data_IF_917008064094
#
_entry.id   IF_917008064094
#
_cell.length_a   1.000
_cell.length_b   1.000
_cell.length_c   1.000
_cell.angle_alpha   90.00
_cell.angle_beta   90.00
_cell.angle_gamma   90.00
#
_symmetry.space_group_name_H-M   'P 1'
#
loop_
_entity.id
_entity.type
_entity.pdbx_description
1 polymer ?
#
# COMPACT_ATOMS: atom_id res chain seq x y z
N UNK A 1 1.58 -13.50 12.67
CA UNK A 1 0.37 -14.13 13.28
C UNK A 1 1.27 -13.99 14.62
N UNK A 2 2.22 -15.05 15.10
CA UNK A 2 2.99 -15.23 16.19
C UNK A 2 3.51 -13.89 16.83
N UNK A 3 4.26 -13.14 16.11
CA UNK A 3 4.76 -12.01 16.70
C UNK A 3 3.56 -10.65 17.57
N UNK A 4 2.04 -10.62 16.42
CA UNK A 4 1.50 -9.85 16.99
C UNK A 4 1.07 -10.69 18.78
N UNK A 5 0.44 -11.70 18.50
CA UNK A 5 -0.16 -12.85 19.54
C UNK A 5 1.17 -12.41 21.13
N UNK A 6 2.34 -12.42 20.73
CA UNK A 6 3.40 -12.66 21.69
C UNK A 6 3.42 -11.37 22.51
N UNK A 7 3.59 -9.91 21.53
CA UNK A 7 3.41 -9.15 21.86
C UNK A 7 1.88 -8.53 22.42
N UNK A 8 0.42 -9.43 22.32
CA UNK A 8 -0.21 -8.91 23.08
C UNK A 8 -0.77 -9.74 24.57
N UNK A 9 0.15 -10.84 24.20
CA UNK A 9 0.31 -11.35 25.64
C UNK A 9 1.47 -10.91 26.48
N UNK A 10 2.57 -9.99 26.72
CA UNK A 10 3.37 -9.57 26.73
C UNK A 10 3.86 -7.97 26.75
N UNK A 11 2.83 -7.33 26.94
CA UNK A 11 2.84 -5.50 26.37
C UNK A 11 3.89 -4.45 27.60
N UNK A 12 3.74 -5.26 28.48
CA UNK A 12 4.75 -4.69 29.94
C UNK A 12 6.65 -4.96 29.29
N UNK A 13 6.87 -6.05 28.28
CA UNK A 13 8.69 -6.21 28.36
C UNK A 13 8.28 -6.52 26.46
N UNK A 14 7.76 -6.78 25.85
CA UNK A 14 7.91 -6.53 24.10
C UNK A 14 7.27 -5.82 23.85
N UNK A 15 8.12 -5.55 22.75
CA UNK A 15 7.78 -4.59 21.28
C UNK A 15 7.88 -4.68 19.98
N UNK A 16 6.68 -4.61 19.56
CA UNK A 16 6.82 -5.31 18.21
C UNK A 16 6.82 -4.09 17.19
N UNK A 17 8.20 -4.43 16.26
CA UNK A 17 8.69 -3.37 15.89
C UNK A 17 7.65 -3.97 13.99
N UNK A 18 6.54 -3.03 13.55
CA UNK A 18 5.83 -3.06 12.43
C UNK A 18 7.05 -2.09 11.26
N UNK A 19 6.90 -3.34 10.66
CA UNK A 19 7.28 -2.04 9.11
C UNK A 19 6.04 -2.06 7.77
N UNK A 20 4.94 -1.53 8.21
CA UNK A 20 3.70 -1.46 7.69
C UNK A 20 3.08 -0.12 8.15
N UNK A 21 2.12 0.65 7.38
CA UNK A 21 1.27 1.28 7.85
C UNK A 21 0.14 0.61 8.48
N UNK A 22 -0.57 -0.45 8.13
CA UNK A 22 -1.60 -0.87 8.73
C UNK A 22 -1.29 -1.44 10.37
N UNK A 23 -2.06 -0.74 10.95
CA UNK A 23 -2.23 -1.24 12.65
C UNK A 23 -2.77 0.28 13.51
N UNK A 24 -3.03 -0.05 14.47
CA UNK A 24 -3.47 1.34 15.65
C UNK A 24 -2.35 2.60 15.45
N UNK A 25 -2.24 3.55 15.63
CA UNK A 25 -1.87 4.97 16.05
C UNK A 25 -1.14 4.48 17.33
N UNK A 26 0.22 4.49 17.20
CA UNK A 26 0.93 6.05 15.81
C UNK A 26 1.61 4.94 14.90
N UNK A 27 1.80 3.78 14.70
CA UNK A 27 2.25 2.75 13.56
C UNK A 27 2.12 3.55 12.20
N UNK A 28 1.10 3.74 11.83
CA UNK A 28 1.03 4.19 10.37
C UNK A 28 1.41 5.83 10.30
N UNK A 29 1.62 6.62 11.29
CA UNK A 29 2.03 7.69 11.42
C UNK A 29 3.70 7.67 11.28
N UNK A 30 3.78 6.60 12.25
CA UNK A 30 5.49 6.85 12.18
C UNK A 30 5.99 5.95 10.96
N UNK A 31 5.51 4.74 10.76
CA UNK A 31 5.72 4.24 9.47
C UNK A 31 5.86 5.04 8.05
N UNK A 32 4.71 5.89 8.22
CA UNK A 32 4.99 7.07 6.82
C UNK A 32 6.01 7.74 6.99
N UNK A 33 6.35 8.75 7.99
CA UNK A 33 7.16 9.42 8.27
C UNK A 33 8.76 8.93 8.50
N UNK A 34 8.80 7.34 9.15
CA UNK A 34 10.19 6.99 8.53
C UNK A 34 10.46 6.56 6.82
N UNK A 35 9.30 6.09 6.44
CA UNK A 35 9.24 6.03 4.77
C UNK A 35 9.39 7.00 3.97
N UNK A 36 9.14 8.37 4.02
CA UNK A 36 9.10 9.72 3.86
C UNK A 36 10.07 10.24 3.07
N UNK A 37 11.70 9.48 3.99
CA UNK A 37 12.55 10.29 3.02
C UNK A 37 12.76 9.38 1.37
N UNK A 38 12.31 8.58 0.85
CA UNK A 38 11.17 8.54 -0.22
C UNK A 38 10.96 9.86 -1.26
N UNK A 39 9.57 10.13 -0.71
CA UNK A 39 9.24 11.49 -1.58
C UNK A 39 10.35 12.69 -1.18
N UNK A 40 11.30 12.84 -0.13
CA UNK A 40 12.44 13.64 -0.16
C UNK A 40 13.05 13.63 -1.42
N UNK A 41 13.49 12.06 -1.60
CA UNK A 41 14.46 12.39 -2.74
C UNK A 41 14.29 11.87 -3.69
N UNK A 42 13.07 12.06 -4.23
CA UNK A 42 11.71 12.43 -5.20
C UNK A 42 11.91 13.68 -5.57
N UNK A 43 11.26 14.66 -4.88
CA UNK A 43 11.76 16.18 -4.87
C UNK A 43 13.46 16.61 -5.17
N UNK A 44 13.73 16.50 -4.30
CA UNK A 44 15.38 16.53 -4.89
C UNK A 44 15.79 16.19 -6.64
N UNK A 45 15.68 15.15 -6.29
CA UNK A 45 15.64 14.20 -7.73
C UNK A 45 14.94 15.13 -8.78
N UNK A 46 14.05 15.29 -8.84
CA UNK A 46 12.96 16.33 -9.58
C UNK A 46 13.81 17.70 -10.21
N UNK A 47 13.78 17.95 -8.81
CA UNK A 47 14.35 19.44 -9.40
C UNK A 47 15.85 19.44 -9.97
N UNK A 48 16.94 18.62 -9.76
CA UNK A 48 17.84 18.65 -10.15
C UNK A 48 17.74 18.02 -11.51
N UNK A 49 17.08 17.52 -12.31
CA UNK A 49 17.08 16.91 -13.50
C UNK A 49 15.61 17.30 -14.34
N UNK A 50 14.53 18.15 -13.88
CA UNK A 50 13.40 18.44 -14.40
C UNK A 50 13.24 20.25 -13.91
N UNK A 51 14.19 20.33 -13.21
CA UNK A 51 13.88 21.77 -12.84
C UNK A 51 12.77 22.13 -11.97
N UNK A 52 11.64 21.25 -11.46
CA UNK A 52 10.73 20.61 -10.59
C UNK A 52 10.73 20.31 -9.67
N UNK A 53 10.21 20.38 -8.25
CA UNK A 53 10.11 19.42 -7.15
C UNK A 53 9.55 18.37 -7.06
N UNK A 54 8.14 18.99 -8.20
CA UNK A 54 6.97 17.61 -7.94
C UNK A 54 6.47 16.68 -9.58
N UNK A 55 6.41 16.10 -9.35
CA UNK A 55 5.92 14.67 -10.74
C UNK A 55 4.10 15.58 -10.50
N UNK A 56 3.93 15.02 -12.41
CA UNK A 56 2.58 15.10 -12.30
C UNK A 56 1.60 13.92 -12.07
N UNK A 57 2.29 12.43 -11.76
CA UNK A 57 1.87 11.60 -10.90
C UNK A 57 2.74 10.90 -10.42
N UNK A 58 1.90 10.22 -9.58
CA UNK A 58 2.63 9.48 -8.42
C UNK A 58 1.91 8.14 -8.29
N UNK A 59 2.77 7.33 -9.04
CA UNK A 59 2.26 5.73 -8.76
C UNK A 59 3.33 5.00 -8.06
N UNK A 60 1.99 4.02 -7.11
CA UNK A 60 2.90 3.34 -6.12
C UNK A 60 2.13 2.07 -5.95
N UNK A 61 2.68 0.53 -5.69
CA UNK A 61 1.92 -0.51 -5.81
C UNK A 61 1.75 -0.56 -4.01
N UNK A 62 0.33 -1.23 -3.86
CA UNK A 62 -0.01 -0.86 -2.15
C UNK A 62 -0.42 -2.01 -2.27
N UNK A 63 -0.36 -2.61 -0.67
CA UNK A 63 -0.86 -4.11 -0.32
C UNK A 63 -0.79 -3.20 1.57
N UNK A 64 0.06 -3.47 2.13
CA UNK A 64 0.08 -2.52 3.70
C UNK A 64 -0.08 -1.39 3.46
N UNK A 65 0.88 -0.87 2.70
CA UNK A 65 0.87 0.25 2.36
C UNK A 65 2.11 1.69 2.86
N UNK A 66 3.25 0.67 3.41
CA UNK A 66 4.65 1.46 3.64
C UNK A 66 5.71 2.11 2.81
N UNK A 67 5.31 1.72 1.35
CA UNK A 67 6.04 1.98 0.51
C UNK A 67 5.44 3.49 -0.20
N UNK A 68 4.55 2.98 -0.72
CA UNK A 68 2.82 4.18 -1.11
C UNK A 68 3.19 5.09 0.11
N UNK A 69 2.90 5.22 1.39
CA UNK A 69 2.84 6.40 2.20
C UNK A 69 4.36 6.82 1.85
N UNK A 70 5.58 6.57 2.05
CA UNK A 70 6.82 7.15 2.22
C UNK A 70 6.50 8.03 0.73
N UNK A 71 5.88 7.52 -0.63
CA UNK A 71 6.02 8.01 -1.94
C UNK A 71 5.14 9.53 -1.65
N UNK A 72 4.17 8.80 -1.48
CA UNK A 72 3.33 10.25 -1.30
C UNK A 72 3.35 11.12 -0.15
N UNK A 73 3.87 10.62 0.80
CA UNK A 73 4.18 12.04 2.20
C UNK A 73 4.46 13.15 2.17
N UNK A 74 5.66 13.69 1.17
CA UNK A 74 5.34 15.33 1.43
C UNK A 74 4.59 15.81 0.15
N UNK A 75 3.83 14.83 -0.80
CA UNK A 75 2.91 15.07 -1.80
C UNK A 75 1.10 15.57 -1.51
N UNK A 76 1.31 15.12 -0.51
CA UNK A 76 -0.51 14.47 0.22
C UNK A 76 -1.54 15.36 0.08
N UNK A 77 -1.15 16.35 0.30
CA UNK A 77 -1.69 17.94 0.08
C UNK A 77 -1.79 18.89 -1.10
N UNK A 78 -0.85 18.26 -2.07
CA UNK A 78 -0.42 19.41 -3.40
C UNK A 78 -1.90 18.43 -4.62
N UNK A 79 -2.45 19.19 -4.57
CA UNK A 79 -3.44 18.87 -5.69
C UNK A 79 -2.98 18.86 -6.85
N UNK A 80 -2.33 19.47 -7.37
CA UNK A 80 -1.00 19.26 -8.78
C UNK A 80 -1.07 18.01 -9.10
N UNK A 81 -0.97 17.08 -8.05
CA UNK A 81 -0.70 16.16 -8.55
C UNK A 81 -1.12 14.67 -8.34
N UNK A 82 -1.62 14.13 -9.38
CA UNK A 82 -2.17 12.75 -9.41
C UNK A 82 -1.83 11.78 -8.80
N UNK A 83 -2.52 11.12 -8.03
CA UNK A 83 -1.91 10.16 -7.04
C UNK A 83 -2.84 8.54 -7.42
N UNK A 84 -1.98 7.65 -7.99
CA UNK A 84 -2.31 6.66 -8.17
C UNK A 84 -1.91 5.37 -7.35
N UNK A 85 -2.61 4.60 -6.79
CA UNK A 85 -2.28 3.36 -6.13
C UNK A 85 -2.60 1.99 -6.51
N UNK A 86 -1.84 1.08 -6.86
CA UNK A 86 -1.92 0.11 -7.72
C UNK A 86 -2.25 -1.49 -6.69
N UNK A 87 -3.15 -1.92 -6.27
CA UNK A 87 -3.68 -3.34 -5.89
C UNK A 87 -3.08 -4.61 -6.66
N UNK A 88 -3.07 -5.37 -6.38
CA UNK A 88 -2.46 -6.48 -6.52
C UNK A 88 -4.47 -7.66 -6.96
N UNK A 89 -4.26 -7.25 -8.19
CA UNK A 89 -5.68 -8.06 -8.43
C UNK A 89 -5.47 -9.51 -8.55
N UNK A 90 -4.69 -10.13 -8.27
CA UNK A 90 -4.70 -11.37 -8.48
C UNK A 90 -4.88 -11.96 -9.95
N UNK A 91 -5.97 -12.89 -9.67
CA UNK A 91 -6.71 -13.55 -10.39
C UNK A 91 -7.72 -12.85 -11.45
N UNK A 92 -7.99 -11.39 -10.66
CA UNK A 92 -9.01 -10.66 -11.23
C UNK A 92 -9.86 -10.23 -9.59
N UNK A 93 -10.55 -9.33 -9.24
CA UNK A 93 -11.16 -8.88 -8.75
C UNK A 93 -12.40 -9.65 -8.46
N UNK A 94 -13.28 -9.91 -9.84
CA UNK A 94 -14.53 -11.03 -9.60
C UNK A 94 -14.12 -12.35 -9.25
N UNK A 95 -12.95 -12.63 -9.25
CA UNK A 95 -12.16 -14.42 -9.33
C UNK A 95 -12.73 -14.27 -7.38
N UNK A 96 -12.62 -14.34 -6.51
CA UNK A 96 -12.27 -14.35 -5.32
C UNK A 96 -10.30 -14.61 -4.98
N UNK A 97 -10.00 -15.01 -5.48
CA UNK A 97 -8.61 -15.26 -5.67
C UNK A 97 -7.60 -13.64 -5.69
N UNK A 98 -8.00 -12.73 -4.93
CA UNK A 98 -7.57 -11.01 -5.15
C UNK A 98 -6.97 -10.65 -3.90
N UNK A 99 -6.13 -9.47 -4.18
CA UNK A 99 -6.24 -8.68 -2.44
C UNK A 99 -5.88 -7.55 -3.04
N UNK A 100 -6.98 -7.03 -3.84
CA UNK A 100 -7.34 -5.31 -4.00
C UNK A 100 -8.50 -5.08 -3.11
N UNK A 101 -7.49 -4.65 -1.70
CA UNK A 101 -8.32 -4.77 -0.78
C UNK A 101 -8.97 -2.98 -0.43
N UNK A 102 -8.50 -2.06 -1.28
CA UNK A 102 -9.49 -0.95 -1.53
C UNK A 102 -10.60 -1.18 -2.11
N UNK A 103 -10.56 -1.72 -3.04
CA UNK A 103 -11.97 -2.11 -3.99
C UNK A 103 -12.77 -2.92 -3.63
N UNK A 104 -12.40 -3.59 -2.84
CA UNK A 104 -13.36 -5.09 -2.53
C UNK A 104 -13.86 -5.15 -1.17
N UNK A 105 -12.71 -4.38 -0.10
CA UNK A 105 -12.52 -4.87 1.05
C UNK A 105 -14.05 -3.87 1.65
N UNK A 106 -14.12 -4.47 2.76
CA UNK A 106 -15.31 -3.73 3.88
C UNK A 106 -14.67 -2.80 4.64
N UNK A 107 -15.30 -1.79 5.50
CA UNK A 107 -14.83 -1.62 6.63
C UNK A 107 -14.96 -2.51 7.73
N UNK A 108 -13.84 -2.98 8.17
CA UNK A 108 -13.40 -3.81 9.60
C UNK A 108 -12.62 -3.84 10.37
N UNK A 109 -11.68 -4.77 10.92
CA UNK A 109 -11.17 -4.25 12.45
C UNK A 109 -9.65 -5.10 12.00
N UNK A 110 -8.43 -4.50 11.61
CA UNK A 110 -7.38 -5.69 11.43
C UNK A 110 -6.61 -4.95 12.50
N UNK A 111 -5.47 -5.75 13.38
CA UNK A 111 -4.38 -5.63 14.22
C UNK A 111 -4.71 -4.00 15.18
N UNK A 112 -6.05 -3.94 15.71
CA UNK A 112 -6.39 -2.89 16.44
C UNK A 112 -6.83 -1.60 15.55
N UNK A 113 -6.63 -1.40 14.38
CA UNK A 113 -7.24 -0.68 13.43
C UNK A 113 -8.36 -0.80 12.49
N UNK A 114 -8.83 0.37 12.56
CA UNK A 114 -10.33 0.22 11.34
C UNK A 114 -10.10 0.52 10.34
N UNK A 115 -10.16 -0.11 9.43
CA UNK A 115 -9.87 0.15 7.68
C UNK A 115 -10.20 -0.58 6.93
N UNK A 116 -10.52 -0.29 5.60
CA UNK A 116 -10.93 -1.67 4.77
C UNK A 116 -9.82 -3.12 4.88
N UNK A 117 -11.10 -4.35 4.79
CA UNK A 117 -10.78 -5.64 5.08
C UNK A 117 -11.11 -5.95 4.16
N UNK A 118 -10.54 -6.99 3.50
CA UNK A 118 -11.08 -8.20 2.46
C UNK A 118 -11.60 -9.23 3.47
N UNK A 119 -13.15 -9.39 3.87
CA UNK A 119 -13.79 -10.59 4.93
C UNK A 119 -15.31 -11.03 4.32
N UNK A 120 -15.72 -12.13 4.53
CA UNK A 120 -16.89 -12.14 4.49
C UNK A 120 -17.88 -11.67 5.25
N UNK A 121 -19.28 -12.29 5.02
CA UNK A 121 -20.37 -11.68 5.53
C UNK A 121 -20.51 -11.87 6.66
N UNK A 122 -19.77 -12.73 7.14
CA UNK A 122 -19.64 -12.70 9.02
C UNK A 122 -18.74 -12.21 9.61
N UNK A 123 -17.98 -10.91 8.61
CA UNK A 123 -16.24 -10.62 9.05
C UNK A 123 -14.94 -11.20 9.66
N UNK A 124 -15.13 -12.04 8.73
CA UNK A 124 -13.98 -13.13 9.52
C UNK A 124 -13.38 -12.41 7.67
N UNK A 125 -11.87 -12.24 8.55
CA UNK A 125 -10.98 -12.38 7.53
C UNK A 125 -10.24 -13.34 6.59
N UNK A 126 -10.80 -13.02 5.04
CA UNK A 126 -10.75 -13.77 3.60
C UNK A 126 -8.73 -13.22 3.28
N UNK A 127 -8.20 -14.26 3.15
CA UNK A 127 -6.55 -15.05 2.41
C UNK A 127 -6.73 -14.08 1.13
N UNK A 128 -5.59 -13.05 0.93
CA UNK A 128 -5.71 -12.45 -0.18
C UNK A 128 -4.55 -13.41 -1.03
N UNK A 129 -4.93 -13.28 -2.47
CA UNK A 129 -4.59 -13.85 -3.29
C UNK A 129 -3.75 -12.91 -4.39
N UNK A 130 -2.02 -13.01 -4.98
CA UNK A 130 -1.80 -12.39 -5.99
C UNK A 130 -0.42 -13.14 -6.61
N UNK A 131 0.45 -13.22 -7.35
CA UNK A 131 1.52 -13.67 -7.37
C UNK A 131 2.48 -12.67 -6.69
N UNK A 132 2.36 -11.70 -6.75
CA UNK A 132 3.42 -10.28 -5.84
C UNK A 132 3.12 -10.61 -4.40
N UNK A 133 3.97 -11.76 -4.02
CA UNK A 133 3.94 -11.96 -2.14
C UNK A 133 4.46 -10.69 -1.41
N UNK A 134 4.43 -9.58 -1.89
CA UNK A 134 4.81 -8.26 -0.55
C UNK A 134 3.49 -7.58 -0.80
N UNK A 135 2.60 -7.87 -1.71
CA UNK A 135 1.42 -7.21 -1.32
C UNK A 135 0.30 -8.36 -1.32
N UNK A 136 0.25 -9.33 -0.72
CA UNK A 136 -0.62 -10.54 0.09
C UNK A 136 -1.53 -9.66 1.14
N UNK A 137 -2.03 -9.23 1.30
CA UNK A 137 -2.59 -8.31 2.63
C UNK A 137 -3.92 -8.29 2.53
N UNK A 138 -4.77 -8.87 3.67
CA UNK A 138 -6.21 -8.63 3.36
C UNK A 138 -6.17 -7.59 3.91
N UNK A 139 -5.45 -6.54 4.48
CA UNK A 139 -6.09 -4.79 5.03
C UNK A 139 -5.13 -4.05 4.11
N UNK A 140 -5.56 -2.96 4.68
CA UNK A 140 -5.27 -1.62 3.80
C UNK A 140 -4.71 -0.56 5.00
N UNK A 141 -3.51 0.24 5.16
CA UNK A 141 -3.13 1.16 5.79
C UNK A 141 -4.21 2.09 5.78
N UNK A 142 -4.84 2.65 7.12
CA UNK A 142 -5.29 3.95 7.27
C UNK A 142 -5.54 5.09 6.53
N UNK A 143 -4.56 5.80 6.36
CA UNK A 143 -4.11 6.42 5.27
C UNK A 143 -4.31 6.22 3.72
N UNK A 144 -4.22 5.36 3.05
CA UNK A 144 -4.66 4.86 2.02
C UNK A 144 -6.24 4.99 1.96
N UNK A 145 -6.84 4.00 2.66
CA UNK A 145 -8.26 3.79 3.01
C UNK A 145 -8.85 5.37 2.96
N UNK A 146 -8.20 6.41 3.49
CA UNK A 146 -9.05 7.81 3.59
C UNK A 146 -8.61 8.37 2.06
N UNK A 147 -7.42 8.24 1.68
CA UNK A 147 -7.20 9.21 0.71
C UNK A 147 -8.36 8.52 -0.34
N UNK A 148 -8.37 6.80 -0.83
CA UNK A 148 -9.51 6.73 -1.59
C UNK A 148 -10.82 7.30 -1.38
N UNK A 149 -11.05 7.11 0.28
CA UNK A 149 -12.62 7.74 0.54
C UNK A 149 -12.99 9.21 0.26
N UNK A 150 -11.59 9.93 0.16
CA UNK A 150 -12.03 11.30 0.17
C UNK A 150 -11.83 11.72 -1.47
N UNK A 151 -11.61 10.46 -2.15
CA UNK A 151 -11.20 10.33 -3.65
C UNK A 151 -10.02 11.14 -3.96
N UNK A 152 -8.92 11.46 -3.04
CA UNK A 152 -7.80 12.29 -3.27
C UNK A 152 -6.98 10.89 -4.26
N UNK A 153 -6.69 10.21 -3.87
CA UNK A 153 -6.33 8.77 -5.06
C UNK A 153 -7.21 8.34 -5.91
N UNK A 154 -6.66 7.90 -6.87
CA UNK A 154 -7.16 7.23 -7.45
C UNK A 154 -6.54 5.02 -7.57
N UNK A 155 -7.54 4.63 -7.14
CA UNK A 155 -6.96 3.06 -7.06
C UNK A 155 -7.37 2.08 -7.95
N UNK A 156 -6.50 1.63 -8.51
CA UNK A 156 -6.51 0.15 -9.61
C UNK A 156 -6.06 -0.89 -9.61
N UNK A 157 -6.91 -1.84 -9.98
CA UNK A 157 -6.16 -3.78 -9.39
C UNK A 157 -5.71 -4.27 -10.79
N UNK A 158 -4.60 -4.90 -10.21
CA UNK A 158 -4.12 -5.07 -11.54
C UNK A 158 -3.71 -6.52 -11.68
N UNK A 159 -4.29 -7.02 -12.47
CA UNK A 159 -3.85 -8.34 -12.24
C UNK A 159 -2.54 -9.17 -12.46
N UNK A 160 -2.61 -10.61 -11.93
CA UNK A 160 -0.94 -11.30 -12.27
C UNK A 160 -0.21 -11.33 -13.91
N UNK A 161 -1.64 -11.15 -14.49
CA UNK A 161 -0.70 -11.27 -16.13
C UNK A 161 -0.44 -10.26 -16.73
N UNK A 162 -1.24 -9.05 -16.10
CA UNK A 162 -0.78 -8.04 -16.56
C UNK A 162 0.29 -7.36 -15.47
N UNK A 163 0.54 -8.04 -14.86
CA UNK A 163 2.06 -7.62 -13.91
C UNK A 163 2.91 -7.78 -14.69
N UNK A 164 2.75 -9.33 -15.06
CA UNK A 164 4.04 -10.03 -15.72
C UNK A 164 4.43 -9.56 -16.57
N UNK A 165 3.66 -8.84 -17.79
CA UNK A 165 3.61 -8.49 -19.01
C UNK A 165 4.61 -7.46 -18.92
N UNK A 166 3.82 -6.31 -18.12
CA UNK A 166 4.55 -4.76 -17.44
C UNK A 166 5.97 -5.43 -16.82
N UNK A 167 6.30 -5.99 -16.18
CA UNK A 167 7.84 -6.64 -15.88
C UNK A 167 8.67 -6.88 -17.01
N UNK A 168 7.68 -7.44 -17.98
CA UNK A 168 9.06 -8.09 -19.07
C UNK A 168 9.21 -6.87 -19.86
N UNK A 169 7.92 -6.08 -19.81
CA UNK A 169 8.50 -4.83 -20.76
C UNK A 169 9.22 -3.85 -20.17
N UNK A 170 9.08 -3.62 -19.12
CA UNK A 170 10.23 -2.65 -18.62
C UNK A 170 11.72 -3.10 -18.56
N UNK A 171 11.97 -4.62 -18.30
CA UNK A 171 13.22 -5.33 -18.40
C UNK A 171 13.63 -5.00 -20.10
N UNK A 172 12.61 -5.09 -21.03
CA UNK A 172 13.24 -5.18 -22.58
C UNK A 172 13.55 -3.82 -22.73
N UNK A 173 12.61 -3.00 -22.46
CA UNK A 173 12.85 -1.26 -22.83
C UNK A 173 14.19 -0.82 -21.63
N UNK A 174 14.38 -0.76 -20.59
CA UNK A 174 14.66 -0.06 -19.68
C UNK A 174 16.15 -1.07 -19.06
N UNK A 175 16.39 -1.97 -19.53
CA UNK A 175 17.09 -3.56 -18.84
C UNK A 175 17.14 -3.62 -17.31
N UNK A 176 16.00 -3.53 -16.55
CA UNK A 176 15.34 -3.41 -15.37
C UNK A 176 14.46 -4.41 -14.87
N UNK A 177 15.14 -5.37 -14.31
CA UNK A 177 14.47 -6.62 -13.83
C UNK A 177 13.71 -6.40 -12.72
N UNK A 178 12.53 -6.06 -12.40
CA UNK A 178 11.24 -5.96 -11.48
C UNK A 178 11.63 -6.62 -10.29
N UNK A 179 10.97 -6.34 -8.98
CA UNK A 179 10.86 -7.73 -8.06
C UNK A 179 9.25 -8.21 -8.34
#
# INVERSE_FOLDING_TARGET
NEAIRDWCCHPADTFYIIGSTVGPHPYPDMVARLQSIISEEIKKQLLEKEGRDYPDYLIACVGGGSNAAGTIYHFIDDERIKIVLAEAGGKGVDTGLTAATIQLGKTGIIHGSRTYVIQSEDGQIEEPYSISAGLDYPGIGPIHANLAAQRRATVIAINDDEAIEAAYELTRIEGIIPA
#
